data_IF_270094032363
#
_entry.id   IF_270094032363
#
_cell.length_a   1.000
_cell.length_b   1.000
_cell.length_c   1.000
_cell.angle_alpha   90.00
_cell.angle_beta   90.00
_cell.angle_gamma   90.00
#
_symmetry.space_group_name_H-M   'P 1'
#
loop_
_entity.id
_entity.type
_entity.pdbx_description
1 polymer ?
#
# COMPACT_ATOMS: atom_id res chain seq x y z
N UNK A 1 -20.03 10.75 8.53
CA UNK A 1 -19.51 9.45 9.23
C UNK A 1 -17.94 10.44 9.86
N UNK A 2 -18.04 10.90 10.55
CA UNK A 2 -17.11 11.56 11.53
C UNK A 2 -15.74 11.19 11.89
N UNK A 3 -16.03 9.85 12.47
CA UNK A 3 -15.04 8.95 13.49
C UNK A 3 -14.87 7.34 13.28
N UNK A 4 -14.82 7.43 11.55
CA UNK A 4 -14.33 5.83 10.76
C UNK A 4 -13.19 5.56 11.24
N UNK A 5 -12.43 4.65 11.99
CA UNK A 5 -10.91 4.45 12.73
C UNK A 5 -10.60 2.93 11.73
N UNK A 6 -11.75 1.93 11.57
CA UNK A 6 -11.35 0.92 10.45
C UNK A 6 -12.71 0.78 9.74
N UNK A 7 -11.70 0.50 8.45
CA UNK A 7 -12.46 0.02 7.67
C UNK A 7 -12.07 -1.23 7.36
N UNK A 8 -13.34 -2.24 6.94
CA UNK A 8 -13.08 -3.30 6.63
C UNK A 8 -14.18 -3.81 5.56
N UNK A 9 -13.97 -4.51 4.62
CA UNK A 9 -14.34 -4.38 2.83
C UNK A 9 -13.76 -5.97 2.68
N UNK A 10 -14.80 -6.22 1.91
CA UNK A 10 -14.34 -7.77 1.28
C UNK A 10 -15.37 -7.59 -0.15
N UNK A 11 -14.36 -8.05 -0.95
CA UNK A 11 -15.24 -8.19 -2.28
C UNK A 11 -15.28 -9.71 -3.00
N UNK A 12 -16.13 -10.06 -2.53
CA UNK A 12 -16.28 -11.62 -3.48
C UNK A 12 -15.29 -11.46 -4.79
N UNK A 13 -14.82 -12.60 -4.57
CA UNK A 13 -14.00 -13.04 -6.06
C UNK A 13 -15.70 -13.95 -7.17
N UNK A 14 -16.29 -13.36 -7.42
CA UNK A 14 -17.22 -13.38 -8.67
C UNK A 14 -16.19 -13.17 -9.79
N UNK A 15 -15.35 -14.61 -10.74
CA UNK A 15 -14.46 -14.48 -11.49
C UNK A 15 -14.70 -14.13 -12.95
N UNK A 16 -16.45 -14.09 -12.83
CA UNK A 16 -17.47 -13.56 -13.84
C UNK A 16 -17.58 -12.14 -14.09
N UNK A 17 -17.02 -11.20 -13.80
CA UNK A 17 -17.59 -9.86 -13.59
C UNK A 17 -16.87 -9.09 -13.84
N UNK A 18 -15.77 -9.09 -14.98
CA UNK A 18 -15.13 -7.94 -15.82
C UNK A 18 -16.64 -6.68 -15.73
N UNK A 19 -16.08 -5.55 -15.37
CA UNK A 19 -17.13 -4.46 -15.71
C UNK A 19 -17.75 -4.01 -14.59
N UNK A 20 -17.67 -4.48 -13.41
CA UNK A 20 -18.63 -3.78 -12.20
C UNK A 20 -17.25 -2.14 -11.97
N UNK A 21 -17.36 -1.38 -12.99
CA UNK A 21 -16.96 0.40 -12.64
C UNK A 21 -16.80 0.33 -11.48
N UNK A 22 -16.53 0.32 -10.47
CA UNK A 22 -16.45 0.84 -9.70
C UNK A 22 -15.76 2.64 -9.54
N UNK A 23 -16.62 2.95 -9.28
CA UNK A 23 -16.65 4.91 -9.49
C UNK A 23 -16.62 4.71 -8.47
N UNK A 24 -15.26 5.22 -7.83
CA UNK A 24 -14.63 6.09 -7.20
C UNK A 24 -14.52 7.56 -6.80
N UNK A 25 -15.15 7.96 -8.35
CA UNK A 25 -14.95 9.35 -8.39
C UNK A 25 -15.87 10.41 -7.37
N UNK A 26 -16.85 9.64 -6.53
CA UNK A 26 -18.08 10.20 -5.78
C UNK A 26 -17.75 10.23 -3.97
N UNK A 27 -16.68 8.65 -3.92
CA UNK A 27 -17.06 8.08 -2.47
C UNK A 27 -15.26 8.55 -2.15
N UNK A 28 -14.49 9.22 -2.94
CA UNK A 28 -12.92 9.55 -2.66
C UNK A 28 -13.03 10.84 -1.87
N UNK A 29 -14.18 11.63 -1.50
CA UNK A 29 -15.10 12.76 -0.50
C UNK A 29 -14.83 12.29 0.86
N UNK A 30 -14.66 10.80 1.01
CA UNK A 30 -15.17 10.50 2.45
C UNK A 30 -14.47 9.53 3.14
N UNK A 31 -13.10 9.35 3.04
CA UNK A 31 -11.88 8.83 4.13
C UNK A 31 -11.84 9.86 4.86
N UNK A 32 -12.11 9.59 6.01
CA UNK A 32 -11.92 10.67 7.69
C UNK A 32 -10.68 10.27 7.43
N UNK A 33 -9.89 11.99 7.77
CA UNK A 33 -8.01 11.84 8.09
C UNK A 33 -8.27 11.08 9.79
N UNK A 34 -8.59 10.37 9.81
CA UNK A 34 -8.92 9.84 11.27
C UNK A 34 -8.41 8.13 10.99
N UNK A 35 -8.98 7.60 10.23
CA UNK A 35 -8.82 6.30 9.71
C UNK A 35 -7.36 5.62 9.93
N UNK A 36 -7.26 4.63 10.67
CA UNK A 36 -6.12 4.21 11.43
C UNK A 36 -5.57 2.56 11.08
N UNK A 37 -6.53 1.78 10.65
CA UNK A 37 -6.75 0.27 10.11
C UNK A 37 -7.51 0.25 8.50
N UNK A 38 -7.55 0.04 7.48
CA UNK A 38 -7.51 -0.81 6.40
C UNK A 38 -7.28 -2.33 6.19
N UNK A 39 -8.67 -2.63 6.37
CA UNK A 39 -8.79 -4.20 5.67
C UNK A 39 -9.60 -4.19 4.33
N UNK A 40 -8.70 -4.62 3.48
CA UNK A 40 -9.71 -4.51 2.23
C UNK A 40 -8.86 -6.02 1.43
N UNK A 41 -9.88 -7.13 1.68
CA UNK A 41 -9.67 -8.10 0.71
C UNK A 41 -10.08 -8.28 -0.65
N UNK A 42 -9.44 -8.43 -1.65
CA UNK A 42 -10.33 -8.42 -2.95
C UNK A 42 -10.02 -7.08 -3.73
N UNK A 43 -9.36 -5.77 -3.18
CA UNK A 43 -9.20 -4.41 -3.28
C UNK A 43 -8.85 -4.06 -5.13
N UNK A 44 -10.02 -3.89 -5.71
CA UNK A 44 -10.00 -3.54 -7.12
C UNK A 44 -9.57 -3.01 -7.96
N UNK A 45 -8.90 -2.20 -6.98
CA UNK A 45 -8.19 -1.05 -8.02
C UNK A 45 -7.10 -1.10 -8.27
N UNK A 46 -6.37 -0.90 -8.96
CA UNK A 46 -4.78 -0.68 -9.55
C UNK A 46 -3.78 -0.03 -9.02
N UNK A 47 -4.48 0.81 -8.22
CA UNK A 47 -3.28 2.08 -7.18
C UNK A 47 -4.44 2.46 -6.01
N UNK A 48 -4.30 2.98 -4.87
CA UNK A 48 -4.64 3.98 -4.35
C UNK A 48 -4.60 5.49 -5.07
N UNK A 49 -5.40 6.11 -5.11
CA UNK A 49 -5.96 7.34 -4.85
C UNK A 49 -4.96 8.22 -4.84
N UNK A 50 -4.53 9.13 -5.74
CA UNK A 50 -3.79 10.71 -5.48
C UNK A 50 -4.06 11.30 -3.86
N UNK A 51 -5.45 11.46 -4.00
CA UNK A 51 -6.03 11.96 -2.59
C UNK A 51 -6.25 11.39 -1.14
N UNK A 52 -5.78 9.95 -1.68
CA UNK A 52 -5.88 9.46 -0.50
C UNK A 52 -4.54 9.94 0.36
N UNK A 53 -4.71 10.53 1.99
CA UNK A 53 -3.95 11.29 2.69
C UNK A 53 -3.74 9.99 3.73
N UNK A 54 -2.81 9.81 4.02
CA UNK A 54 -2.21 8.77 5.08
C UNK A 54 -1.72 10.00 6.24
N UNK A 55 -2.60 10.38 7.72
CA UNK A 55 -1.39 11.42 8.33
C UNK A 55 -1.52 10.63 9.74
N UNK A 56 -1.83 9.45 10.09
CA UNK A 56 -2.39 8.81 11.18
C UNK A 56 -1.32 7.54 11.15
N UNK A 57 -0.85 6.96 12.43
CA UNK A 57 -0.87 5.96 12.53
C UNK A 57 -1.70 4.31 12.05
N UNK A 58 -1.61 4.10 10.67
CA UNK A 58 -2.34 3.26 9.73
C UNK A 58 -1.49 2.06 9.32
N UNK A 59 -2.18 0.86 9.55
CA UNK A 59 -2.31 -0.18 8.68
C UNK A 59 -2.93 -0.50 7.88
N UNK A 60 -2.36 -0.97 6.63
CA UNK A 60 -3.31 -1.73 5.38
C UNK A 60 -2.67 -3.19 5.25
N UNK A 61 -3.92 -3.63 5.13
CA UNK A 61 -4.21 -4.67 5.06
C UNK A 61 -5.08 -4.94 3.92
N UNK A 62 -4.78 -5.28 2.33
CA UNK A 62 -5.14 -5.51 1.24
C UNK A 62 -4.96 -6.62 0.34
N UNK A 63 -5.16 -7.94 0.85
CA UNK A 63 -4.69 -8.74 0.31
C UNK A 63 -5.68 -9.32 -0.54
N UNK A 64 -4.66 -10.29 -2.31
CA UNK A 64 -5.59 -10.83 -3.20
C UNK A 64 -6.09 -9.44 -4.03
N UNK A 65 -5.47 -8.17 -3.47
CA UNK A 65 -6.09 -6.94 -4.38
C UNK A 65 -5.35 -6.46 -6.04
N UNK A 66 -5.98 -6.15 -6.54
CA UNK A 66 -5.58 -5.76 -8.28
C UNK A 66 -4.19 -4.73 -8.46
N UNK A 67 -4.04 -4.17 -6.94
CA UNK A 67 -3.07 -3.15 -6.97
C UNK A 67 -1.36 -3.64 -7.68
N UNK A 68 -1.17 -3.09 -8.93
CA UNK A 68 -0.15 -3.13 -9.52
C UNK A 68 1.19 -2.25 -9.04
N UNK A 69 0.81 -1.20 -8.81
CA UNK A 69 1.39 -0.04 -7.93
C UNK A 69 0.66 0.69 -7.26
N UNK A 70 0.99 0.43 -5.45
CA UNK A 70 0.45 1.50 -4.72
C UNK A 70 -0.14 2.66 -4.68
N UNK A 71 1.00 3.59 -5.33
CA UNK A 71 0.43 5.23 -5.65
C UNK A 71 -0.03 5.01 -6.70
N UNK A 72 -1.45 5.47 -6.66
CA UNK A 72 -1.37 6.25 -8.17
C UNK A 72 -0.69 7.51 -8.65
N UNK A 73 -0.06 7.65 -10.23
CA UNK A 73 0.86 8.11 -10.67
C UNK A 73 2.74 7.94 -10.16
N UNK A 74 2.80 7.33 -9.77
CA UNK A 74 4.71 7.10 -9.78
C UNK A 74 5.09 7.63 -8.50
N UNK A 75 4.47 8.70 -7.56
CA UNK A 75 5.11 9.07 -6.83
C UNK A 75 5.48 8.38 -5.62
N UNK A 76 6.81 8.55 -5.05
CA UNK A 76 7.07 8.15 -3.42
C UNK A 76 6.44 9.27 -2.70
N UNK A 77 5.09 8.25 -1.51
CA UNK A 77 4.72 9.16 -0.83
C UNK A 77 5.32 8.58 0.57
N UNK A 78 5.90 10.26 1.11
CA UNK A 78 6.66 10.37 3.03
C UNK A 78 5.36 9.77 3.67
N UNK A 79 5.20 7.93 4.28
CA UNK A 79 4.49 7.66 4.57
C UNK A 79 5.03 8.01 6.41
N UNK A 80 4.97 9.13 7.10
CA UNK A 80 5.84 9.00 8.06
C UNK A 80 4.79 8.20 9.34
N UNK A 81 3.76 7.54 8.97
CA UNK A 81 2.95 7.07 10.40
C UNK A 81 2.68 5.88 9.87
N UNK A 82 2.94 4.74 9.19
CA UNK A 82 2.55 3.53 8.47
C UNK A 82 3.29 2.56 9.07
N UNK A 83 2.72 1.43 9.59
CA UNK A 83 3.32 0.41 10.73
C UNK A 83 2.81 -0.83 9.94
N UNK A 84 1.89 -1.26 9.19
CA UNK A 84 1.73 -2.48 8.19
C UNK A 84 1.58 -2.22 7.43
N UNK A 85 2.21 -2.42 6.86
CA UNK A 85 1.67 -2.90 4.81
C UNK A 85 1.65 -4.72 4.51
N UNK A 86 0.33 -4.59 4.00
CA UNK A 86 0.23 -5.90 3.66
C UNK A 86 -0.60 -6.22 2.67
N UNK A 87 0.28 -6.53 1.67
CA UNK A 87 -0.52 -6.70 0.32
C UNK A 87 -0.27 -8.31 -0.66
N UNK A 88 -0.41 -9.24 0.35
CA UNK A 88 0.21 -10.59 0.26
C UNK A 88 -1.23 -10.82 -1.46
N UNK A 89 -0.69 -11.62 -2.16
CA UNK A 89 -1.21 -12.36 -3.49
C UNK A 89 -1.64 -10.89 -4.19
N UNK A 90 -1.05 -9.71 -4.23
CA UNK A 90 -1.47 -8.84 -4.92
C UNK A 90 -0.69 -9.03 -6.32
N UNK A 91 -1.06 -7.96 -7.33
CA UNK A 91 -0.30 -7.85 -8.78
C UNK A 91 0.87 -6.71 -8.39
N UNK A 92 1.48 -6.60 -7.15
CA UNK A 92 2.09 -5.55 -7.21
C UNK A 92 3.47 -5.76 -7.79
N UNK A 93 3.61 -4.81 -8.47
CA UNK A 93 4.94 -4.82 -9.73
C UNK A 93 6.57 -4.24 -9.03
N UNK A 94 6.35 -2.94 -8.49
CA UNK A 94 6.99 -2.13 -7.85
C UNK A 94 6.82 -1.58 -7.05
N UNK A 95 7.44 -1.26 -5.44
CA UNK A 95 7.29 -0.74 -4.42
C UNK A 95 8.12 0.23 -3.62
N UNK A 96 7.88 1.34 -3.72
CA UNK A 96 8.64 2.50 -3.35
C UNK A 96 7.98 3.34 -2.10
N UNK A 97 8.59 2.48 -0.91
CA UNK A 97 8.73 3.35 -0.01
C UNK A 97 9.98 4.52 1.04
N UNK A 98 9.16 5.52 0.96
CA UNK A 98 9.87 7.08 1.04
C UNK A 98 10.26 6.67 2.51
N UNK A 99 11.01 8.03 2.84
CA UNK A 99 10.65 8.82 4.57
C UNK A 99 9.78 7.85 4.78
N UNK A 100 9.91 7.22 5.58
CA UNK A 100 9.06 6.40 6.88
C UNK A 100 9.78 6.47 8.05
N UNK A 101 9.63 7.08 9.49
CA UNK A 101 10.53 7.16 10.39
C UNK A 101 9.80 6.14 11.50
N UNK A 102 8.62 5.10 11.25
CA UNK A 102 8.23 4.33 11.65
C UNK A 102 8.25 2.97 11.92
N UNK A 103 7.94 2.01 13.38
CA UNK A 103 8.44 0.98 12.64
C UNK A 103 7.26 0.07 11.84
N UNK A 104 8.03 -0.74 10.60
CA UNK A 104 6.76 -1.52 10.15
C UNK A 104 7.09 -2.58 9.69
N UNK A 105 6.13 -3.56 9.10
CA UNK A 105 6.14 -4.64 8.74
C UNK A 105 5.56 -5.23 7.56
N UNK A 106 6.11 -5.46 6.59
CA UNK A 106 5.99 -5.83 5.29
C UNK A 106 5.40 -6.96 4.35
N UNK A 107 4.59 -7.38 4.49
CA UNK A 107 3.67 -8.46 4.16
C UNK A 107 3.60 -8.69 2.28
N UNK A 108 4.75 -8.87 1.54
CA UNK A 108 4.60 -8.89 0.19
C UNK A 108 4.72 -10.42 -0.59
N UNK A 109 4.60 -11.30 0.40
CA UNK A 109 4.04 -12.61 0.09
C UNK A 109 3.38 -13.43 -0.91
N UNK A 110 3.55 -13.93 -1.80
CA UNK A 110 2.98 -14.36 -3.30
C UNK A 110 2.87 -13.53 -4.20
N UNK A 111 3.48 -12.03 -4.21
CA UNK A 111 3.20 -11.03 -5.21
C UNK A 111 4.50 -11.43 -6.11
N UNK A 112 3.36 -12.59 -7.25
CA UNK A 112 4.51 -12.87 -8.29
C UNK A 112 4.99 -12.03 -9.69
N UNK A 113 4.53 -10.99 -9.51
CA UNK A 113 4.75 -9.86 -10.64
C UNK A 113 5.70 -8.77 -10.05
N UNK A 114 6.37 -8.80 -8.13
CA UNK A 114 7.22 -7.93 -7.64
C UNK A 114 8.50 -8.20 -8.71
N UNK A 115 8.85 -7.33 -8.74
CA UNK A 115 10.44 -7.44 -9.19
C UNK A 115 11.27 -6.32 -8.60
N UNK A 116 10.68 -5.09 -7.87
CA UNK A 116 11.53 -3.99 -7.49
C UNK A 116 10.84 -3.94 -6.54
N UNK A 117 11.93 -3.30 -5.54
CA UNK A 117 11.60 -2.91 -3.87
C UNK A 117 12.44 -1.74 -3.26
N UNK A 118 12.09 -0.62 -3.72
CA UNK A 118 13.09 0.08 -2.75
C UNK A 118 12.57 0.88 -1.16
N UNK A 119 13.37 1.02 -0.55
CA UNK A 119 12.87 1.36 1.38
C UNK A 119 13.96 2.63 1.70
N UNK A 120 13.64 3.50 1.89
CA UNK A 120 14.18 4.24 2.61
C UNK A 120 15.05 3.71 4.07
N UNK A 121 16.04 3.51 3.93
CA UNK A 121 16.59 2.75 5.41
C UNK A 121 16.88 3.96 6.72
N UNK A 122 17.56 4.97 6.68
CA UNK A 122 17.76 5.92 7.16
C UNK A 122 16.21 6.18 7.86
N UNK A 123 14.83 6.28 7.86
CA UNK A 123 14.22 6.62 8.38
C UNK A 123 13.19 4.67 8.75
N UNK A 124 13.24 3.67 7.82
CA UNK A 124 12.65 2.94 8.23
C UNK A 124 13.08 2.22 9.26
N UNK A 125 12.12 2.30 10.56
CA UNK A 125 12.75 0.67 11.69
C UNK A 125 11.74 -0.24 11.13
N UNK A 126 12.34 -1.03 9.75
CA UNK A 126 11.89 -2.26 9.83
C UNK A 126 12.01 -3.55 10.63
N UNK A 127 11.01 -4.04 10.75
CA UNK A 127 10.58 -5.07 12.31
C UNK A 127 10.57 -6.31 11.21
N UNK A 128 9.91 -6.15 10.18
CA UNK A 128 9.48 -7.70 9.49
C UNK A 128 9.44 -7.19 7.97
N UNK A 129 9.89 -8.42 6.78
CA UNK A 129 9.57 -7.80 5.90
C UNK A 129 9.68 -9.46 4.94
N UNK A 130 8.38 -9.68 4.72
CA UNK A 130 8.03 -11.09 4.00
C UNK A 130 7.99 -11.23 2.13
N UNK A 131 8.59 -11.56 1.59
CA UNK A 131 9.02 -11.44 0.20
C UNK A 131 8.90 -12.57 -0.26
N UNK A 132 8.37 -14.13 0.57
CA UNK A 132 8.59 -15.32 -0.28
C UNK A 132 7.49 -15.21 -1.04
N UNK A 133 7.94 -16.50 -1.99
CA UNK A 133 7.37 -16.38 -3.53
C UNK A 133 7.18 -16.00 -4.68
N UNK A 134 7.76 -14.22 -4.25
CA UNK A 134 7.99 -13.37 -5.45
C UNK A 134 8.96 -13.06 -6.70
N UNK A 135 8.78 -12.41 -7.43
CA UNK A 135 9.89 -12.37 -8.88
C UNK A 135 11.03 -11.69 -8.49
N UNK A 136 11.06 -10.97 -7.32
CA UNK A 136 11.84 -9.90 -7.15
C UNK A 136 13.60 -10.42 -7.43
N UNK A 137 14.14 -8.85 -7.89
CA UNK A 137 15.11 -8.85 -8.74
C UNK A 137 15.89 -7.72 -8.24
N UNK A 138 15.23 -6.34 -8.05
CA UNK A 138 15.96 -5.40 -7.08
C UNK A 138 15.80 -5.40 -5.69
N UNK A 139 16.14 -5.32 -4.66
CA UNK A 139 16.08 -4.59 -3.29
C UNK A 139 17.27 -3.92 -3.07
N UNK A 140 16.45 -2.28 -3.47
CA UNK A 140 17.02 -1.25 -2.94
C UNK A 140 16.74 -0.63 -1.78
N UNK A 141 17.87 -0.24 -0.70
CA UNK A 141 17.77 -0.19 0.71
C UNK A 141 18.94 1.17 0.69
N UNK A 142 18.00 2.31 0.07
CA UNK A 142 18.81 3.35 -0.27
C UNK A 142 18.83 4.38 1.20
N UNK A 143 19.75 4.37 1.72
CA UNK A 143 20.72 5.66 2.17
C UNK A 143 19.96 7.50 1.73
N UNK A 144 18.90 7.91 1.30
CA UNK A 144 18.81 9.02 0.88
C UNK A 144 19.24 10.18 1.77
N UNK A 145 20.90 10.62 1.74
CA UNK A 145 21.14 12.02 2.55
C UNK A 145 20.28 13.00 1.72
N UNK A 146 19.26 13.52 2.71
CA UNK A 146 18.15 14.46 1.87
C UNK A 146 19.39 15.79 1.73
N UNK A 147 19.79 15.88 -0.02
CA UNK A 147 19.90 16.63 -0.05
C UNK A 147 19.00 17.29 -1.17
N UNK A 148 17.97 18.31 -0.21
CA UNK A 148 17.41 18.95 -1.05
C UNK A 148 18.23 20.32 -0.69
N UNK A 149 18.73 20.37 -2.18
CA UNK A 149 19.28 22.01 -2.60
C UNK A 149 18.27 22.82 -3.24
#
# INVERSE_FOLDING_TARGET
MKKLRYLYMSSSEDVHCSHRKWSFDKASQYYPNVLRYVDWFGYPLWSLPKTFQINNHVSFRMPNSRIVQLWEGGKTKVLTKLTILDLHHSRLRTLDLGLSPNRESLCLKRCYDLVEVSINVECLKLVSLDLNSTKLRTLELSLTSNLEE
#
